data_IF_410330647136
#
_entry.id   IF_410330647136
#
_cell.length_a   1.000
_cell.length_b   1.000
_cell.length_c   1.000
_cell.angle_alpha   90.00
_cell.angle_beta   90.00
_cell.angle_gamma   90.00
#
_symmetry.space_group_name_H-M   'P 1'
#
loop_
_entity.id
_entity.type
_entity.pdbx_description
1 polymer ?
#
# COMPACT_ATOMS: atom_id res chain seq x y z
N UNK A 1 26.14 -6.64 -13.40
CA UNK A 1 24.91 -7.47 -12.98
C UNK A 1 23.48 -6.95 -12.70
N UNK A 2 22.39 -7.78 -13.04
CA UNK A 2 21.53 -7.34 -12.76
C UNK A 2 20.87 -8.02 -11.45
N UNK A 3 20.38 -6.71 -10.87
CA UNK A 3 19.70 -7.16 -9.43
C UNK A 3 18.23 -7.44 -9.63
N UNK A 4 18.03 -8.25 -8.81
CA UNK A 4 16.29 -8.10 -8.37
C UNK A 4 16.00 -7.74 -7.53
N UNK A 5 14.83 -6.55 -7.61
CA UNK A 5 14.09 -6.14 -6.73
C UNK A 5 12.83 -6.20 -6.93
N UNK A 6 11.77 -6.25 -5.96
CA UNK A 6 10.61 -6.24 -5.93
C UNK A 6 9.99 -4.96 -4.90
N UNK A 7 9.47 -4.69 -5.92
CA UNK A 7 8.91 -3.59 -5.16
C UNK A 7 6.88 -3.52 -4.98
N UNK A 8 6.71 -3.28 -3.31
CA UNK A 8 5.16 -3.69 -3.20
C UNK A 8 4.89 -1.99 -2.71
N UNK A 9 3.33 -2.30 -3.37
CA UNK A 9 2.63 -0.79 -3.37
C UNK A 9 1.23 -1.33 -2.83
N UNK A 10 1.04 -0.46 -1.48
CA UNK A 10 0.26 -1.18 -0.65
C UNK A 10 -1.17 0.59 -0.57
N UNK A 11 -2.42 0.08 -0.76
CA UNK A 11 -3.04 1.48 -0.86
C UNK A 11 -4.49 0.68 0.08
N UNK A 12 -4.75 1.92 1.18
CA UNK A 12 -5.63 1.71 1.66
C UNK A 12 -6.53 3.23 2.53
N UNK A 13 -7.70 2.88 2.35
CA UNK A 13 -8.35 4.34 3.06
C UNK A 13 -7.89 4.42 4.69
N UNK A 14 -7.59 3.57 5.53
CA UNK A 14 -7.26 3.74 6.86
C UNK A 14 -5.43 3.59 6.56
N UNK A 15 -5.64 4.94 7.20
CA UNK A 15 -3.73 5.14 7.35
C UNK A 15 -3.36 4.00 8.28
N UNK A 16 -3.55 4.21 9.65
CA UNK A 16 -3.55 3.11 10.78
C UNK A 16 -2.74 1.71 9.95
N UNK A 17 -4.44 1.03 9.78
CA UNK A 17 -4.03 -0.33 9.16
C UNK A 17 -2.90 -0.54 8.24
N UNK A 18 -3.49 0.47 7.27
CA UNK A 18 -1.95 0.43 6.37
C UNK A 18 -0.41 0.90 6.86
N UNK A 19 -0.04 1.39 7.64
CA UNK A 19 1.33 1.59 8.03
C UNK A 19 1.63 0.33 8.95
N UNK A 20 0.63 -0.71 9.72
CA UNK A 20 0.93 -1.81 10.79
C UNK A 20 1.29 -2.59 9.53
N UNK A 21 -0.08 -2.63 8.56
CA UNK A 21 0.72 -3.82 7.02
C UNK A 21 1.87 -3.42 6.79
N UNK A 22 2.30 -2.00 6.58
CA UNK A 22 3.51 -2.09 6.20
C UNK A 22 5.08 -2.35 6.93
N UNK A 23 4.50 -2.49 7.93
CA UNK A 23 5.45 -2.74 8.86
C UNK A 23 5.51 -4.37 9.24
N UNK A 24 4.76 -4.80 9.42
CA UNK A 24 4.80 -6.47 9.14
C UNK A 24 5.31 -6.96 8.12
N UNK A 25 4.69 -6.45 6.80
CA UNK A 25 5.61 -6.95 5.63
C UNK A 25 7.39 -6.54 5.61
N UNK A 26 7.53 -4.99 6.06
CA UNK A 26 8.86 -4.37 6.60
C UNK A 26 9.56 -6.23 7.36
N UNK A 27 9.16 -6.13 8.50
CA UNK A 27 9.76 -7.03 9.34
C UNK A 27 9.89 -8.53 8.94
N UNK A 28 9.12 -9.36 7.96
CA UNK A 28 9.21 -10.22 6.69
C UNK A 28 10.36 -10.64 6.75
N UNK A 29 10.26 -9.46 5.55
CA UNK A 29 10.93 -9.79 4.50
C UNK A 29 12.38 -9.08 5.09
N UNK A 30 13.21 -8.77 6.38
CA UNK A 30 14.34 -8.31 6.74
C UNK A 30 14.26 -9.94 7.83
N UNK A 31 13.36 -10.91 7.81
CA UNK A 31 13.71 -12.08 8.61
C UNK A 31 14.39 -13.11 7.35
N UNK A 32 13.98 -12.41 6.60
CA UNK A 32 14.23 -13.61 5.36
C UNK A 32 15.39 -13.49 4.61
N UNK A 33 16.04 -11.77 5.17
CA UNK A 33 17.62 -11.92 5.13
C UNK A 33 17.58 -10.98 3.66
N UNK A 34 16.66 -9.93 3.50
CA UNK A 34 16.59 -9.59 1.84
C UNK A 34 16.44 -8.07 2.77
N UNK A 35 17.29 -7.19 1.60
CA UNK A 35 17.39 -5.84 2.02
C UNK A 35 16.44 -5.10 1.94
N UNK A 36 16.05 -4.40 2.50
CA UNK A 36 14.18 -3.68 3.00
C UNK A 36 14.86 -2.47 2.79
N UNK A 37 14.15 -1.54 1.88
CA UNK A 37 13.80 0.07 1.65
C UNK A 37 12.56 0.31 2.65
N UNK A 38 12.50 0.69 3.92
CA UNK A 38 11.66 1.26 4.85
C UNK A 38 10.38 1.62 3.88
N UNK A 39 8.75 1.28 4.82
CA UNK A 39 8.14 2.12 3.92
C UNK A 39 8.10 3.39 3.33
N UNK A 40 8.01 3.80 2.05
CA UNK A 40 7.92 5.08 1.73
C UNK A 40 6.25 5.67 1.23
N UNK A 41 6.54 6.64 2.07
CA UNK A 41 4.78 7.29 1.60
C UNK A 41 4.63 8.17 0.28
N UNK A 42 3.46 7.99 -0.35
CA UNK A 42 3.33 8.54 -1.62
C UNK A 42 2.05 9.19 -1.01
N UNK A 43 2.24 10.47 -2.49
CA UNK A 43 1.02 11.48 -1.94
C UNK A 43 -0.61 10.77 -2.07
N UNK A 44 -1.41 11.36 -0.93
CA UNK A 44 -2.50 10.81 -0.40
C UNK A 44 -3.43 10.84 -1.89
N UNK A 45 -3.67 10.05 -2.51
CA UNK A 45 -4.83 10.52 -3.44
C UNK A 45 -6.37 10.60 -2.67
N UNK A 46 -6.85 12.01 -3.00
CA UNK A 46 -8.08 12.58 -1.97
C UNK A 46 -9.17 12.62 -2.81
N UNK A 47 -10.59 12.12 -3.24
CA UNK A 47 -11.66 12.25 -3.99
C UNK A 47 -12.69 12.82 -3.32
N UNK A 48 -13.15 13.90 -3.88
CA UNK A 48 -14.68 14.52 -3.27
C UNK A 48 -15.36 14.45 -3.96
N UNK A 49 -16.89 14.14 -2.93
CA UNK A 49 -17.74 13.72 -3.73
C UNK A 49 -18.60 14.80 -3.09
N UNK A 50 -19.87 15.32 -3.83
CA UNK A 50 -21.33 16.04 -3.38
C UNK A 50 -22.32 14.76 -3.42
N UNK A 51 -22.98 15.05 -2.41
CA UNK A 51 -24.11 14.13 -2.53
C UNK A 51 -25.21 14.95 -2.14
N UNK A 52 -26.57 14.61 -3.05
CA UNK A 52 -27.49 15.62 -3.32
C UNK A 52 -28.77 14.54 -2.02
N UNK A 53 -29.12 14.61 -1.25
CA UNK A 53 -29.89 13.89 -0.29
C UNK A 53 -31.83 13.99 -0.77
N UNK A 54 -31.99 15.13 -1.43
CA UNK A 54 -33.26 15.41 -1.30
C UNK A 54 -33.26 16.20 -2.54
N UNK A 55 -33.84 16.19 -3.77
CA UNK A 55 -33.75 17.82 -4.43
C UNK A 55 -35.33 18.50 -3.90
N UNK A 56 -35.71 18.42 -2.76
CA UNK A 56 -36.64 19.29 -2.68
C UNK A 56 -36.23 19.75 -1.20
N UNK A 57 -34.87 19.62 -0.86
CA UNK A 57 -34.32 20.24 0.28
C UNK A 57 -33.33 20.68 -0.08
N UNK A 58 -32.85 21.98 1.02
CA UNK A 58 -32.36 22.77 0.54
C UNK A 58 -30.69 22.65 0.15
N UNK A 59 -29.84 23.29 0.41
CA UNK A 59 -28.33 23.63 0.24
C UNK A 59 -27.79 22.61 1.67
N UNK A 60 -28.80 22.97 2.50
CA UNK A 60 -28.17 21.76 3.36
C UNK A 60 -28.10 20.27 3.64
N UNK A 61 -28.88 20.12 2.95
CA UNK A 61 -29.07 18.39 2.36
C UNK A 61 -27.65 18.18 1.40
N UNK A 62 -26.60 19.03 0.95
CA UNK A 62 -25.22 18.55 0.19
C UNK A 62 -25.17 18.20 1.33
N UNK A 63 -24.27 17.11 1.33
CA UNK A 63 -22.69 16.75 1.99
C UNK A 63 -21.64 16.49 1.04
N UNK A 64 -20.81 16.70 1.36
CA UNK A 64 -19.36 16.66 0.78
C UNK A 64 -19.16 15.31 1.54
N UNK A 65 -18.52 14.58 0.67
CA UNK A 65 -17.19 13.37 1.14
C UNK A 65 -15.72 13.57 0.51
N UNK A 66 -15.06 13.35 1.68
CA UNK A 66 -13.65 13.23 1.18
C UNK A 66 -13.52 11.45 1.15
N UNK A 67 -12.95 11.00 0.22
CA UNK A 67 -12.17 9.65 0.51
C UNK A 67 -10.45 9.74 0.34
N UNK A 68 -9.86 9.39 0.81
CA UNK A 68 -9.04 9.73 0.70
C UNK A 68 -7.68 8.03 0.93
N UNK A 69 -7.24 8.37 -0.03
CA UNK A 69 -6.11 6.52 -0.48
C UNK A 69 -4.99 7.03 -0.15
N UNK A 70 -4.76 6.46 1.30
CA UNK A 70 -3.59 6.52 1.33
C UNK A 70 -2.38 5.24 0.84
N UNK A 71 -1.25 5.23 0.22
CA UNK A 71 -0.17 5.03 -0.46
C UNK A 71 1.22 4.55 0.41
N UNK A 72 1.90 3.25 0.34
CA UNK A 72 2.84 3.49 0.62
C UNK A 72 3.76 2.18 -0.39
N UNK A 73 5.17 2.47 -0.28
CA UNK A 73 5.84 1.64 -1.14
C UNK A 73 7.01 0.75 -0.57
N UNK A 74 7.21 -0.26 -0.61
CA UNK A 74 8.27 -1.03 0.57
C UNK A 74 8.85 -1.53 -0.76
N UNK A 75 10.71 -1.53 -0.92
CA UNK A 75 11.55 -1.98 -2.47
C UNK A 75 11.64 -3.04 -1.27
N UNK A 76 11.91 -4.21 -2.07
CA UNK A 76 12.95 -5.51 -1.29
C UNK A 76 14.32 -5.51 -2.32
N UNK A 77 14.83 -5.67 -1.50
CA UNK A 77 15.97 -5.88 -3.05
C UNK A 77 17.27 -7.26 -2.85
N UNK A 78 17.44 -7.55 -3.61
CA UNK A 78 18.26 -9.23 -3.17
C UNK A 78 17.04 -9.96 -2.43
N UNK A 79 15.88 -10.25 -3.04
CA UNK A 79 15.21 -11.01 -2.51
C UNK A 79 15.60 -12.64 -2.61
N UNK A 80 15.49 -13.25 -1.57
CA UNK A 80 15.70 -14.96 -1.74
C UNK A 80 14.14 -15.42 -1.88
N UNK A 81 14.33 -16.52 -2.54
CA UNK A 81 13.18 -17.76 -2.23
C UNK A 81 12.87 -17.81 -1.22
N UNK A 82 12.88 -17.34 -0.36
CA UNK A 82 12.30 -17.44 1.17
C UNK A 82 11.63 -16.49 1.32
N UNK A 83 11.96 -15.47 0.97
CA UNK A 83 11.45 -13.68 0.83
C UNK A 83 10.33 -14.28 -0.01
N UNK A 84 10.39 -14.43 -1.09
CA UNK A 84 9.50 -15.04 -2.22
C UNK A 84 8.38 -15.77 -1.32
N UNK A 85 8.25 -16.79 -0.82
CA UNK A 85 7.59 -17.38 -0.04
C UNK A 85 6.82 -17.19 0.84
N UNK A 86 7.64 -16.32 2.13
CA UNK A 86 7.07 -15.70 3.15
C UNK A 86 6.00 -14.52 2.66
N UNK A 87 6.20 -13.56 1.49
CA UNK A 87 5.46 -12.81 0.47
C UNK A 87 3.91 -13.17 0.60
N UNK A 88 4.22 -14.46 -0.34
CA UNK A 88 2.61 -15.23 -0.58
C UNK A 88 2.27 -15.85 0.30
N UNK A 89 2.33 -16.17 1.66
CA UNK A 89 1.94 -16.45 2.72
C UNK A 89 1.19 -15.64 3.33
N UNK A 90 1.74 -14.04 3.59
CA UNK A 90 1.49 -12.89 4.40
C UNK A 90 -0.17 -13.02 4.21
N UNK A 91 -0.59 -12.32 5.31
CA UNK A 91 -2.28 -12.08 5.44
C UNK A 91 -2.14 -10.67 5.30
N UNK A 92 -2.92 -10.02 4.35
CA UNK A 92 -3.14 -8.90 5.06
C UNK A 92 -4.48 -8.47 5.33
N UNK A 93 -4.63 -7.45 6.48
CA UNK A 93 -6.20 -6.90 6.40
C UNK A 93 -6.87 -6.82 5.68
N UNK A 94 -8.12 -6.97 5.81
CA UNK A 94 -9.24 -6.71 5.02
C UNK A 94 -9.32 -4.65 4.85
N UNK A 95 -9.43 -4.31 3.49
CA UNK A 95 -9.12 -3.08 3.35
C UNK A 95 -7.85 -2.60 2.59
N UNK A 96 -6.83 -3.62 2.68
CA UNK A 96 -5.09 -2.96 1.96
C UNK A 96 -5.18 -3.82 0.86
N UNK A 97 -5.21 -3.01 -0.26
CA UNK A 97 -5.11 -3.88 -1.41
C UNK A 97 -3.55 -3.90 -2.12
N UNK A 98 -2.55 -4.49 -2.34
CA UNK A 98 -1.24 -5.31 -2.34
C UNK A 98 -1.07 -4.97 -4.07
N UNK A 99 -0.27 -4.54 -4.49
CA UNK A 99 0.39 -4.79 -5.95
C UNK A 99 1.91 -4.91 -5.55
N UNK A 100 2.28 -5.88 -6.27
CA UNK A 100 3.38 -6.65 -5.92
C UNK A 100 3.81 -6.62 -7.53
N UNK A 101 5.52 -5.95 -7.81
CA UNK A 101 6.01 -5.84 -9.11
C UNK A 101 7.36 -5.87 -8.93
N UNK A 102 7.45 -6.97 -9.54
CA UNK A 102 9.04 -7.23 -9.81
C UNK A 102 9.83 -6.58 -11.15
N UNK A 103 10.84 -5.82 -10.02
CA UNK A 103 11.56 -4.84 -11.86
C UNK A 103 13.16 -6.15 -11.60
N UNK A 104 13.56 -5.70 -12.78
CA UNK A 104 15.40 -5.82 -12.86
C UNK A 104 15.82 -4.73 -12.75
N UNK A 105 17.00 -4.16 -12.00
CA UNK A 105 17.43 -3.68 -12.00
C UNK A 105 19.20 -3.66 -12.74
N UNK A 106 18.61 -2.87 -14.28
CA UNK A 106 19.96 -2.98 -15.17
C UNK A 106 20.74 -1.83 -15.13
N UNK A 107 21.73 -2.35 -14.92
CA UNK A 107 22.96 -1.23 -15.26
C UNK A 107 23.96 -1.38 -16.61
#
# INVERSE_FOLDING_TARGET
MAGEKIRIRMEAYDHEILDQSAINLVEKAKETGAKVSGPIPLPTGIERYTVLRSPHVDKKSREQYEIRTHKRVVDITEPTAKTIDELRSLNMPAGVDIRVKALLDEK
#
